data_IF_329750788457
#
_entry.id   IF_329750788457
#
_cell.length_a   1.000
_cell.length_b   1.000
_cell.length_c   1.000
_cell.angle_alpha   90.00
_cell.angle_beta   90.00
_cell.angle_gamma   90.00
#
_symmetry.space_group_name_H-M   'P 1'
#
loop_
_entity.id
_entity.type
_entity.pdbx_description
1 polymer ?
#
# COMPACT_ATOMS: atom_id res chain seq x y z
N UNK A 1 -26.47 19.70 14.17
CA UNK A 1 -26.34 18.30 13.25
C UNK A 1 -27.13 17.28 13.68
N UNK A 2 -28.12 16.72 12.68
CA UNK A 2 -29.23 15.46 13.38
C UNK A 2 -28.74 14.06 12.93
N UNK A 3 -27.72 14.01 13.01
CA UNK A 3 -27.21 12.36 12.56
C UNK A 3 -27.67 10.85 13.29
N UNK A 4 -28.01 10.52 12.31
CA UNK A 4 -28.81 9.10 12.46
C UNK A 4 -27.35 7.67 13.13
N UNK A 5 -26.75 8.05 11.91
CA UNK A 5 -25.80 6.92 12.11
C UNK A 5 -24.53 7.10 10.87
N UNK A 6 -23.62 6.25 11.11
CA UNK A 6 -22.61 5.76 10.21
C UNK A 6 -22.46 4.75 9.80
N UNK A 7 -21.63 4.47 8.52
CA UNK A 7 -21.01 2.87 7.98
C UNK A 7 -19.75 3.39 7.52
N UNK A 8 -18.84 2.06 7.84
CA UNK A 8 -17.61 1.74 7.66
C UNK A 8 -17.37 0.83 7.33
N UNK A 9 -16.54 0.67 5.53
CA UNK A 9 -16.30 -0.56 5.28
C UNK A 9 -15.21 -1.09 5.14
N UNK A 10 -14.23 -1.97 5.81
CA UNK A 10 -13.24 -2.49 5.32
C UNK A 10 -12.15 -1.12 6.04
N UNK A 11 -12.72 -0.69 7.17
CA UNK A 11 -11.97 0.26 7.61
C UNK A 11 -10.76 -0.26 8.82
N UNK A 12 -9.93 0.89 8.94
CA UNK A 12 -8.55 0.94 9.42
C UNK A 12 -8.98 1.62 11.06
N UNK A 13 -9.42 0.48 11.83
CA UNK A 13 -9.86 1.20 13.13
C UNK A 13 -8.87 1.27 14.23
N UNK A 14 -7.84 -0.03 13.91
CA UNK A 14 -7.22 -0.02 15.33
C UNK A 14 -5.98 -0.73 14.93
N UNK A 15 -4.77 0.09 14.40
CA UNK A 15 -3.41 -0.51 13.55
C UNK A 15 -3.11 -2.28 14.47
N UNK A 16 -3.15 -1.98 15.78
CA UNK A 16 -2.50 -3.21 16.57
C UNK A 16 -3.51 -4.68 16.03
N UNK A 17 -4.88 -4.51 16.05
CA UNK A 17 -5.37 -5.47 15.86
C UNK A 17 -5.52 -6.00 14.68
N UNK A 18 -5.59 -4.78 13.61
CA UNK A 18 -5.39 -5.30 12.09
C UNK A 18 -3.94 -5.67 11.76
N UNK A 19 -2.98 -5.63 12.42
CA UNK A 19 -1.56 -6.23 12.51
C UNK A 19 -1.91 -7.65 13.36
N UNK A 20 -2.31 -7.60 13.89
CA UNK A 20 -2.49 -9.41 14.97
C UNK A 20 -3.28 -10.17 13.85
N UNK A 21 -4.35 -9.43 13.22
CA UNK A 21 -5.75 -10.74 12.62
C UNK A 21 -4.77 -10.60 10.82
N UNK A 22 -3.77 -9.96 10.85
CA UNK A 22 -3.28 -9.98 9.43
C UNK A 22 -2.48 -11.38 9.18
N UNK A 23 -2.07 -11.63 10.80
CA UNK A 23 -0.58 -12.64 10.38
C UNK A 23 -1.82 -13.90 10.68
N UNK A 24 -2.68 -13.88 11.40
CA UNK A 24 -3.80 -14.83 11.20
C UNK A 24 -4.73 -15.25 10.07
N UNK A 25 -5.17 -13.55 9.53
CA UNK A 25 -5.39 -14.01 8.02
C UNK A 25 -4.11 -15.13 6.55
N UNK A 26 -3.16 -13.89 6.92
CA UNK A 26 -2.17 -14.77 5.85
C UNK A 26 -1.84 -16.37 6.30
N UNK A 27 -1.64 -17.04 7.74
CA UNK A 27 -1.49 -18.32 7.14
C UNK A 27 -2.96 -18.79 7.00
N UNK A 28 -3.98 -18.54 7.66
CA UNK A 28 -5.29 -18.82 6.97
C UNK A 28 -5.72 -19.27 5.39
N UNK A 29 -4.98 -18.22 4.71
CA UNK A 29 -5.15 -18.06 3.25
C UNK A 29 -3.87 -18.35 2.60
N UNK A 30 -2.99 -19.45 3.84
CA UNK A 30 -1.48 -20.09 3.08
C UNK A 30 -0.75 -19.36 2.31
N UNK A 31 -0.23 -18.09 2.78
CA UNK A 31 0.63 -17.72 2.76
C UNK A 31 1.70 -17.58 3.48
N UNK A 32 1.65 -18.26 4.83
CA UNK A 32 2.48 -18.91 5.89
C UNK A 32 2.51 -20.22 5.71
N UNK A 33 3.81 -20.92 5.50
CA UNK A 33 4.17 -21.82 5.48
C UNK A 33 3.70 -23.15 6.77
N UNK A 34 2.91 -24.14 6.80
CA UNK A 34 2.53 -24.52 8.50
C UNK A 34 3.90 -24.61 9.40
N UNK A 35 5.03 -25.20 8.46
CA UNK A 35 6.66 -25.19 9.71
C UNK A 35 6.59 -23.89 10.34
N UNK A 36 6.54 -22.91 9.20
CA UNK A 36 6.99 -21.59 10.06
C UNK A 36 5.90 -20.85 11.11
N UNK A 37 4.45 -21.25 10.71
CA UNK A 37 3.62 -21.17 11.65
C UNK A 37 3.65 -21.87 13.14
N UNK A 38 4.13 -22.74 13.23
CA UNK A 38 4.52 -23.76 14.40
C UNK A 38 5.35 -23.17 14.79
N UNK A 39 6.52 -23.18 13.86
CA UNK A 39 7.67 -22.32 14.61
C UNK A 39 7.35 -21.18 15.17
N UNK A 40 6.46 -20.08 14.91
CA UNK A 40 6.28 -18.91 15.25
C UNK A 40 4.74 -19.48 16.66
N UNK A 41 3.98 -20.19 16.58
CA UNK A 41 3.36 -20.60 17.47
C UNK A 41 3.92 -20.72 18.89
N UNK A 42 5.43 -21.67 18.73
CA UNK A 42 6.13 -21.96 19.82
C UNK A 42 6.95 -20.97 20.67
N UNK A 43 7.47 -20.53 19.28
CA UNK A 43 9.11 -18.82 19.91
C UNK A 43 8.55 -17.90 19.81
N UNK A 44 7.04 -17.34 19.77
CA UNK A 44 6.70 -16.00 20.01
C UNK A 44 5.12 -16.08 20.79
N UNK A 45 4.24 -17.29 20.70
CA UNK A 45 3.00 -16.82 21.04
C UNK A 45 2.42 -18.16 22.56
N UNK A 46 4.01 -18.71 22.80
CA UNK A 46 3.72 -19.97 24.00
C UNK A 46 2.88 -20.79 23.35
N UNK A 47 2.75 -21.51 22.25
CA UNK A 47 1.76 -22.59 21.84
C UNK A 47 0.18 -21.78 21.62
N UNK A 48 0.28 -20.71 21.59
CA UNK A 48 -1.47 -20.39 21.27
C UNK A 48 -1.74 -19.01 20.25
N UNK A 49 -1.93 -19.03 19.07
CA UNK A 49 -1.93 -17.68 18.39
C UNK A 49 -3.39 -17.11 17.87
N UNK A 50 -4.18 -17.43 18.72
CA UNK A 50 -5.50 -16.54 18.54
C UNK A 50 -5.37 -15.18 19.37
N UNK A 51 -4.65 -15.22 20.49
CA UNK A 51 -4.78 -14.34 21.43
C UNK A 51 -2.74 -13.58 20.93
N UNK A 52 -2.09 -13.75 20.17
CA UNK A 52 -0.89 -13.48 19.74
C UNK A 52 -0.78 -11.59 19.94
N UNK A 53 -0.22 -10.87 20.87
CA UNK A 53 0.05 -9.98 20.53
C UNK A 53 1.08 -9.45 19.30
N UNK A 54 0.90 -9.99 18.34
CA UNK A 54 2.18 -9.87 17.07
C UNK A 54 2.63 -8.92 17.04
N UNK A 55 1.42 -7.58 17.12
CA UNK A 55 1.92 -5.70 17.08
C UNK A 55 2.84 -5.83 18.16
N UNK A 56 2.95 -6.27 19.13
CA UNK A 56 4.10 -6.04 19.75
C UNK A 56 5.64 -6.53 19.52
N UNK A 57 5.39 -7.21 18.92
CA UNK A 57 6.81 -7.74 18.42
C UNK A 57 7.51 -6.82 17.14
N UNK A 58 8.41 -6.11 17.55
CA UNK A 58 9.06 -4.70 16.64
C UNK A 58 11.11 -5.03 16.36
N UNK A 59 11.63 -6.23 17.45
CA UNK A 59 12.56 -6.24 17.07
C UNK A 59 13.24 -7.22 15.88
N UNK A 60 14.19 -6.84 15.20
CA UNK A 60 15.06 -8.11 14.74
C UNK A 60 15.24 -9.39 15.01
N UNK A 61 14.26 -9.56 15.64
CA UNK A 61 14.75 -11.32 16.21
C UNK A 61 13.44 -12.01 14.69
N UNK A 62 13.63 -13.67 15.50
CA UNK A 62 12.60 -13.74 14.68
C UNK A 62 11.25 -13.48 14.82
N UNK A 63 10.79 -13.35 15.59
CA UNK A 63 8.89 -12.68 16.05
C UNK A 63 8.58 -11.45 15.34
N UNK A 64 9.82 -10.55 15.42
CA UNK A 64 9.62 -9.25 14.79
C UNK A 64 10.23 -9.21 13.38
N UNK A 65 10.94 -10.25 12.48
CA UNK A 65 11.32 -10.33 11.73
C UNK A 65 9.93 -11.15 10.48
N UNK A 66 9.19 -11.80 11.30
CA UNK A 66 8.31 -12.60 11.12
C UNK A 66 7.23 -11.44 10.52
N UNK A 67 6.63 -10.83 11.62
CA UNK A 67 5.78 -9.87 11.91
C UNK A 67 5.77 -8.60 10.58
N UNK A 68 7.16 -8.35 10.45
CA UNK A 68 7.61 -7.62 9.39
C UNK A 68 7.93 -8.29 7.92
N UNK A 69 7.64 -9.42 8.13
CA UNK A 69 8.18 -9.96 6.64
C UNK A 69 6.52 -10.16 6.15
N UNK A 70 5.79 -10.65 6.83
CA UNK A 70 4.31 -11.17 6.67
C UNK A 70 3.75 -9.54 6.49
N UNK A 71 3.52 -8.72 6.87
CA UNK A 71 2.71 -7.32 6.68
C UNK A 71 3.24 -6.84 5.45
N UNK A 72 4.86 -7.13 5.49
CA UNK A 72 5.20 -6.17 4.20
C UNK A 72 4.60 -6.97 2.74
N UNK A 73 4.77 -8.26 3.20
CA UNK A 73 4.26 -9.46 1.92
C UNK A 73 3.10 -8.88 1.02
N UNK A 74 1.97 -9.28 2.53
CA UNK A 74 0.52 -9.23 1.95
C UNK A 74 0.49 -7.48 1.44
N UNK A 75 1.12 -6.71 1.13
CA UNK A 75 0.64 -5.58 0.27
C UNK A 75 1.76 -4.97 -0.48
N UNK A 76 2.77 -6.01 -1.14
CA UNK A 76 4.22 -5.92 -2.03
C UNK A 76 4.02 -6.96 -2.79
N UNK A 77 3.84 -7.94 -2.65
CA UNK A 77 3.59 -9.39 -3.61
C UNK A 77 2.77 -8.70 -4.72
N UNK A 78 2.91 -10.61 -5.59
CA UNK A 78 2.36 -10.37 -6.60
C UNK A 78 0.80 -10.80 -6.30
N UNK A 79 0.21 -10.74 -4.91
CA UNK A 79 -1.26 -10.87 -4.77
C UNK A 79 -1.94 -9.42 -4.74
N UNK A 80 -3.13 -9.51 -4.70
CA UNK A 80 -4.26 -8.61 -4.67
C UNK A 80 -4.54 -8.20 -3.36
N UNK A 81 -3.96 -6.86 -2.31
CA UNK A 81 -3.81 -6.91 -1.31
C UNK A 81 -5.58 -6.31 -0.90
N UNK A 82 -6.31 -6.00 -2.14
CA UNK A 82 -7.76 -5.26 -1.85
C UNK A 82 -8.50 -6.94 -1.97
N UNK A 83 -8.34 -8.28 -3.24
CA UNK A 83 -8.92 -9.30 -2.90
C UNK A 83 -7.90 -10.48 -3.13
N UNK A 84 -7.53 -11.07 -2.52
CA UNK A 84 -6.75 -12.09 -2.28
C UNK A 84 -7.21 -13.17 -3.56
N UNK A 85 -7.99 -13.26 -3.98
CA UNK A 85 -8.47 -14.48 -4.76
C UNK A 85 -8.54 -13.89 -6.33
N UNK A 86 -8.44 -12.57 -6.49
CA UNK A 86 -8.41 -12.01 -7.53
C UNK A 86 -7.05 -11.51 -8.19
N UNK A 87 -7.01 -11.47 -9.66
CA UNK A 87 -5.41 -10.96 -10.34
C UNK A 87 -5.24 -9.68 -9.97
N UNK A 88 -3.74 -9.53 -9.54
CA UNK A 88 -2.69 -8.30 -9.92
C UNK A 88 -3.12 -7.37 -10.76
N UNK A 89 -3.80 -6.49 -11.16
CA UNK A 89 -3.62 -6.01 -12.84
C UNK A 89 -3.05 -5.20 -13.20
N UNK A 90 -1.77 -5.42 -11.92
CA UNK A 90 -1.09 -4.29 -12.31
C UNK A 90 0.27 -5.03 -13.08
N UNK A 91 0.56 -6.46 -12.97
CA UNK A 91 1.81 -7.13 -13.62
C UNK A 91 1.45 -6.66 -15.17
N UNK A 92 2.44 -7.39 -15.91
CA UNK A 92 1.94 -7.45 -17.30
C UNK A 92 1.57 -8.64 -17.66
N UNK A 93 0.40 -8.97 -18.51
CA UNK A 93 -0.26 -10.22 -18.72
C UNK A 93 0.60 -10.65 -19.52
N UNK A 94 1.72 -11.34 -19.06
CA UNK A 94 2.45 -12.08 -19.89
C UNK A 94 3.35 -12.83 -19.03
N UNK A 95 3.66 -13.65 -17.94
CA UNK A 95 5.23 -14.46 -17.88
C UNK A 95 5.23 -15.35 -19.13
N UNK A 96 5.90 -14.96 -20.10
CA UNK A 96 6.70 -15.79 -20.89
C UNK A 96 7.22 -17.25 -20.44
N UNK A 97 6.76 -18.01 -20.15
CA UNK A 97 7.64 -19.36 -19.52
C UNK A 97 9.12 -19.41 -19.78
N UNK A 98 9.62 -18.52 -20.60
CA UNK A 98 10.78 -18.71 -21.24
C UNK A 98 11.56 -18.00 -20.22
N UNK A 99 11.43 -16.87 -19.80
CA UNK A 99 12.13 -15.44 -19.31
C UNK A 99 12.10 -16.03 -17.63
N UNK A 100 12.85 -17.02 -16.81
CA UNK A 100 13.60 -16.95 -15.95
C UNK A 100 14.14 -15.78 -15.66
N UNK A 101 13.58 -15.03 -14.79
CA UNK A 101 14.54 -13.98 -14.32
C UNK A 101 15.00 -14.70 -12.88
N UNK A 102 16.30 -14.92 -13.44
CA UNK A 102 17.32 -15.08 -11.64
C UNK A 102 17.30 -14.56 -10.69
N UNK A 103 16.19 -13.82 -9.94
CA UNK A 103 16.08 -12.87 -8.80
C UNK A 103 15.83 -14.34 -7.46
N UNK A 104 17.64 -14.47 -7.46
CA UNK A 104 18.10 -15.33 -6.33
C UNK A 104 17.44 -14.26 -5.14
N UNK A 105 16.59 -15.08 -3.89
CA UNK A 105 16.10 -14.82 -2.97
C UNK A 105 16.92 -14.83 -2.33
N UNK A 106 17.52 -13.56 -1.60
CA UNK A 106 18.33 -13.83 -0.31
C UNK A 106 18.53 -12.16 -0.42
N UNK A 107 18.42 -11.47 1.09
CA UNK A 107 19.04 -10.17 1.47
C UNK A 107 18.24 -8.77 0.93
N UNK A 108 17.80 -8.07 1.68
CA UNK A 108 17.23 -6.84 2.02
C UNK A 108 16.04 -6.30 0.45
N UNK A 109 14.68 -6.64 0.87
CA UNK A 109 13.57 -6.44 0.86
C UNK A 109 13.64 -4.86 1.82
N UNK A 110 14.86 -3.59 0.97
CA UNK A 110 14.50 -2.41 0.86
C UNK A 110 12.76 -2.06 0.59
N UNK A 111 11.79 -1.79 1.61
CA UNK A 111 10.36 -0.99 0.60
C UNK A 111 11.08 -0.42 0.09
N UNK A 112 10.53 -0.70 -1.03
CA UNK A 112 10.21 0.31 -2.21
C UNK A 112 8.99 1.45 -1.71
N UNK A 113 8.91 2.07 -1.10
CA UNK A 113 8.57 3.48 -0.75
C UNK A 113 9.53 4.42 -1.67
N UNK A 114 9.48 4.11 -3.01
CA UNK A 114 9.36 5.21 -3.74
C UNK A 114 9.20 6.33 -3.71
N UNK A 115 9.75 7.43 -3.95
CA UNK A 115 8.86 8.90 -3.67
C UNK A 115 8.00 9.15 -4.32
N UNK A 116 7.66 8.08 -5.32
CA UNK A 116 6.58 8.48 -6.85
C UNK A 116 5.52 7.01 -6.41
N UNK A 117 5.52 6.92 -5.41
CA UNK A 117 4.26 5.69 -5.22
C UNK A 117 2.67 6.58 -5.55
N UNK A 118 2.40 6.64 -6.86
CA UNK A 118 1.19 7.22 -7.62
C UNK A 118 0.52 6.10 -7.72
N UNK A 119 0.50 4.69 -7.66
CA UNK A 119 -0.25 3.86 -8.23
C UNK A 119 -0.47 2.78 -6.82
N UNK A 120 -1.71 2.60 -6.67
CA UNK A 120 -2.23 1.77 -5.74
C UNK A 120 -1.93 0.41 -6.53
N UNK A 121 -1.34 -0.59 -6.06
CA UNK A 121 -0.86 -1.86 -5.74
C UNK A 121 -2.11 -2.45 -6.72
N UNK A 122 -1.88 -3.92 -7.62
CA UNK A 122 -3.10 -3.97 -8.17
C UNK A 122 -4.65 -3.43 -8.85
N UNK A 123 -4.28 -2.21 -8.46
CA UNK A 123 -5.94 -1.48 -9.29
C UNK A 123 -5.66 -0.63 -10.53
N UNK A 124 -6.21 -1.15 -11.50
CA UNK A 124 -6.22 -0.66 -12.91
C UNK A 124 -7.36 0.70 -12.64
N UNK A 125 -7.06 2.10 -12.40
CA UNK A 125 -7.94 3.16 -12.42
C UNK A 125 -7.88 3.79 -13.74
N UNK A 126 -7.44 3.24 -14.72
CA UNK A 126 -7.61 4.38 -15.97
C UNK A 126 -9.01 4.58 -16.32
N UNK A 127 -9.94 3.67 -16.39
CA UNK A 127 -11.43 4.06 -16.91
C UNK A 127 -11.51 5.25 -15.90
N UNK A 128 -11.93 5.11 -14.62
CA UNK A 128 -12.19 5.86 -14.14
C UNK A 128 -11.48 7.47 -14.12
N UNK A 129 -10.17 7.58 -14.68
CA UNK A 129 -9.65 8.43 -14.79
C UNK A 129 -9.79 9.23 -16.55
N UNK A 130 -10.14 7.95 -17.42
CA UNK A 130 -9.97 8.26 -18.10
C UNK A 130 -11.86 9.30 -18.84
N UNK A 131 -12.79 8.34 -17.45
CA UNK A 131 -14.27 9.18 -17.65
C UNK A 131 -14.08 10.61 -16.97
N UNK A 132 -13.52 10.95 -15.74
CA UNK A 132 -13.20 12.22 -15.29
C UNK A 132 -12.59 13.17 -15.88
N UNK A 133 -11.19 12.77 -16.83
CA UNK A 133 -10.47 13.61 -17.88
C UNK A 133 -11.52 14.07 -18.96
N UNK A 134 -12.63 13.40 -19.33
CA UNK A 134 -13.27 13.59 -20.81
C UNK A 134 -14.36 14.68 -20.73
N UNK A 135 -14.89 14.17 -19.12
CA UNK A 135 -16.21 14.93 -18.37
C UNK A 135 -15.92 16.57 -18.34
N UNK A 136 -15.57 17.32 -18.65
CA UNK A 136 -15.32 18.85 -18.65
C UNK A 136 -17.01 19.32 -18.29
N UNK A 137 -18.00 18.77 -18.63
CA UNK A 137 -19.48 19.02 -18.95
C UNK A 137 -19.88 18.54 -18.04
N UNK A 138 -19.52 17.50 -17.12
CA UNK A 138 -19.68 16.90 -15.74
C UNK A 138 -19.29 17.69 -14.83
N UNK A 139 -18.57 18.09 -15.11
CA UNK A 139 -17.38 18.96 -13.86
C UNK A 139 -18.45 20.32 -13.74
N UNK A 140 -18.95 20.73 -14.52
CA UNK A 140 -19.72 22.08 -14.82
C UNK A 140 -21.06 22.57 -13.42
N UNK A 141 -21.78 21.23 -13.14
CA UNK A 141 -22.65 21.35 -12.54
C UNK A 141 -21.86 21.40 -10.75
N UNK A 142 -20.80 20.88 -10.85
CA UNK A 142 -20.12 20.37 -9.22
C UNK A 142 -19.49 21.84 -8.89
N UNK A 143 -19.88 23.00 -9.15
CA UNK A 143 -19.64 24.08 -9.07
C UNK A 143 -18.11 24.15 -8.09
N UNK A 144 -17.06 23.11 -9.26
CA UNK A 144 -15.34 24.13 -8.91
C UNK A 144 -14.92 24.86 -10.05
N UNK A 145 -14.65 25.96 -9.53
CA UNK A 145 -14.18 26.44 -10.46
C UNK A 145 -12.82 26.53 -10.69
N UNK A 146 -11.85 26.04 -11.39
CA UNK A 146 -10.59 26.01 -12.04
C UNK A 146 -9.73 24.59 -11.49
N UNK A 147 -10.56 23.79 -12.10
CA UNK A 147 -9.45 22.57 -11.84
C UNK A 147 -8.46 22.73 -13.08
N UNK A 148 -7.33 23.21 -12.72
CA UNK A 148 -6.88 23.43 -13.77
C UNK A 148 -5.47 22.17 -13.75
N UNK A 149 -5.31 21.36 -13.39
CA UNK A 149 -4.76 19.78 -13.37
C UNK A 149 -5.80 18.73 -12.27
N UNK A 150 -6.27 18.06 -13.32
CA UNK A 150 -6.93 16.66 -12.91
C UNK A 150 -6.45 15.96 -11.92
N UNK A 151 -6.83 15.99 -11.06
CA UNK A 151 -7.22 15.15 -9.38
C UNK A 151 -6.66 13.80 -9.29
N UNK A 152 -5.42 12.75 -9.11
CA UNK A 152 -5.26 11.60 -9.60
C UNK A 152 -6.90 10.90 -8.26
N UNK A 153 -6.50 9.76 -8.50
CA UNK A 153 -7.58 8.81 -7.11
C UNK A 153 -6.52 9.07 -5.68
N UNK A 154 -5.10 8.55 -5.75
CA UNK A 154 -4.83 9.21 -4.25
C UNK A 154 -3.85 10.64 -4.78
N UNK A 155 -3.61 11.22 -3.82
CA UNK A 155 -2.17 11.58 -3.45
C UNK A 155 -1.43 11.38 -2.99
N UNK A 156 -0.41 10.82 -2.99
CA UNK A 156 0.35 10.42 -2.58
C UNK A 156 1.50 11.80 -1.31
N UNK A 157 1.21 13.02 -1.91
CA UNK A 157 2.27 13.51 -1.15
C UNK A 157 1.29 14.15 0.35
N UNK A 158 -0.53 13.93 -0.15
CA UNK A 158 -1.34 14.32 1.28
C UNK A 158 -0.97 13.33 2.15
N UNK A 159 -0.74 12.09 1.78
CA UNK A 159 -0.86 10.56 2.50
C UNK A 159 1.05 11.11 3.62
N UNK A 160 1.87 11.10 2.63
CA UNK A 160 3.24 11.27 3.17
C UNK A 160 3.22 12.19 4.62
N UNK A 161 2.42 13.72 4.02
CA UNK A 161 2.53 15.07 4.45
C UNK A 161 1.57 14.41 6.26
N UNK A 162 0.61 13.69 6.20
CA UNK A 162 -0.24 12.97 7.22
C UNK A 162 0.59 12.11 8.20
N UNK A 163 1.83 11.24 7.16
CA UNK A 163 2.41 10.44 8.14
C UNK A 163 3.50 11.27 9.13
N UNK A 164 4.01 12.77 8.43
CA UNK A 164 5.21 13.02 8.73
C UNK A 164 4.19 14.94 9.95
N UNK A 165 3.41 14.12 10.28
CA UNK A 165 2.43 15.43 10.60
C UNK A 165 3.33 16.92 9.94
N UNK A 166 3.34 17.03 8.80
CA UNK A 166 3.91 18.02 8.06
C UNK A 166 2.82 19.24 6.88
N UNK A 167 3.36 20.35 6.66
CA UNK A 167 2.12 20.79 6.12
C UNK A 167 2.17 19.99 4.49
N UNK A 168 0.63 19.76 4.27
CA UNK A 168 0.11 19.03 2.73
C UNK A 168 0.38 20.00 1.63
N UNK A 169 1.12 19.55 0.65
CA UNK A 169 1.66 19.56 -0.57
C UNK A 169 1.81 21.16 -0.91
N UNK A 170 3.02 21.86 -0.55
CA UNK A 170 2.70 23.11 -1.16
C UNK A 170 3.39 23.19 -2.94
N UNK A 171 2.08 23.86 -3.21
CA UNK A 171 2.85 24.06 -4.71
C UNK A 171 4.14 24.92 -4.78
N UNK A 172 5.19 23.81 -5.29
CA UNK A 172 6.54 24.67 -5.96
C UNK A 172 5.85 25.76 -7.14
N UNK A 173 5.81 26.50 -6.63
CA UNK A 173 6.27 27.53 -7.78
C UNK A 173 7.50 27.28 -8.53
N UNK A 174 7.47 26.45 -9.90
CA UNK A 174 8.81 26.77 -10.11
C UNK A 174 8.12 27.79 -11.34
N UNK A 175 9.08 29.08 -10.80
CA UNK A 175 9.06 30.29 -11.71
C UNK A 175 10.41 29.73 -12.47
N UNK A 176 10.16 29.92 -13.66
CA UNK A 176 11.19 29.48 -15.07
C UNK A 176 11.86 30.70 -14.62
N UNK A 177 12.97 30.76 -14.43
CA UNK A 177 14.17 31.97 -14.42
C UNK A 177 14.70 31.00 -15.15
N UNK A 178 14.76 31.33 -16.43
CA UNK A 178 15.76 31.46 -17.28
C UNK A 178 16.99 32.14 -17.06
N UNK A 179 18.17 31.21 -16.49
CA UNK A 179 19.29 31.86 -16.31
C UNK A 179 20.43 30.63 -16.44
N UNK A 180 20.59 30.78 -17.73
CA UNK A 180 22.16 30.13 -18.34
C UNK A 180 23.00 30.63 -16.79
N UNK A 181 23.78 29.72 -16.79
CA UNK A 181 25.01 29.94 -16.74
C UNK A 181 26.05 28.64 -16.51
N UNK A 182 26.80 28.18 -17.26
CA UNK A 182 27.93 27.04 -17.35
C UNK A 182 28.98 27.37 -15.54
N UNK A 183 29.11 26.32 -14.80
CA UNK A 183 30.83 25.76 -14.80
C UNK A 183 31.12 24.40 -14.38
N UNK A 184 31.85 23.99 -14.35
CA UNK A 184 32.47 22.53 -13.94
C UNK A 184 32.50 22.67 -12.43
#
# INVERSE_FOLDING_TARGET
MNLKGYVIGNGMLSSKLNMDTTLLFAYNHAMISERLWQKAATECCKGATDDCPFHTFKDAAFCGALVKNVTTAVWTTALNPYDVYAQCRNEPQNPDPTRRENKTSEANFQPIFDKKIKAKPCLNVTAVDKQRRRSTSLLRPIHRPEIRNLQPECHGCLHQAESRNERPCQKRSQRRTSSSLYAW
#
